data_IF_026164884424
#
_entry.id   IF_026164884424
#
_cell.length_a   1.000
_cell.length_b   1.000
_cell.length_c   1.000
_cell.angle_alpha   90.00
_cell.angle_beta   90.00
_cell.angle_gamma   90.00
#
_symmetry.space_group_name_H-M   'P 1'
#
loop_
_entity.id
_entity.type
_entity.pdbx_description
1 polymer ?
#
# COMPACT_ATOMS: atom_id res chain seq x y z
N UNK A 1 -12.03 6.31 -6.91
CA UNK A 1 -11.79 7.53 -6.73
C UNK A 1 -12.13 8.03 -5.05
N UNK A 2 -10.63 8.23 -3.97
CA UNK A 2 -11.62 8.77 -2.98
C UNK A 2 -11.59 7.68 -1.74
N UNK A 3 -11.34 6.62 -2.27
CA UNK A 3 -11.22 5.41 -1.33
C UNK A 3 -9.92 4.84 -0.21
N UNK A 4 -10.15 4.37 0.93
CA UNK A 4 -8.58 3.79 1.15
C UNK A 4 -8.83 2.05 1.15
N UNK A 5 -7.34 1.60 0.78
CA UNK A 5 -6.84 0.58 0.46
C UNK A 5 -6.21 -0.32 1.87
N UNK A 6 -6.10 -1.19 2.14
CA UNK A 6 -5.00 -1.53 2.92
C UNK A 6 -4.38 -3.04 2.07
N UNK A 7 -3.59 -2.76 1.70
CA UNK A 7 -2.48 -3.95 1.26
C UNK A 7 -1.41 -4.33 2.30
N UNK A 8 -1.82 -5.48 2.89
CA UNK A 8 -1.25 -6.55 4.39
C UNK A 8 -0.57 -7.61 3.78
N UNK A 9 0.37 -8.25 4.63
CA UNK A 9 1.25 -9.21 4.16
C UNK A 9 2.60 -9.60 5.25
N UNK A 10 3.08 -10.83 5.18
CA UNK A 10 3.91 -11.33 5.73
C UNK A 10 5.48 -10.39 5.64
N UNK A 11 6.30 -10.12 6.55
CA UNK A 11 7.14 -9.56 6.85
C UNK A 11 8.38 -10.47 5.84
N UNK A 12 9.03 -9.07 4.61
CA UNK A 12 9.55 -10.26 3.00
C UNK A 12 9.14 -10.87 2.51
N UNK A 13 7.49 -10.62 2.60
CA UNK A 13 6.79 -11.47 1.01
C UNK A 13 6.76 -10.09 -0.14
N UNK A 14 7.67 -9.22 -0.33
CA UNK A 14 8.02 -8.52 -1.21
C UNK A 14 7.18 -7.10 -2.00
N UNK A 15 6.18 -6.79 -0.73
CA UNK A 15 5.38 -5.40 -0.89
C UNK A 15 5.91 -4.56 -1.46
N UNK A 16 7.29 -4.05 -1.25
CA UNK A 16 7.90 -2.90 -1.54
C UNK A 16 8.43 -2.92 -2.66
N UNK A 17 8.67 -4.35 -3.35
CA UNK A 17 9.16 -4.79 -4.79
C UNK A 17 7.69 -4.64 -5.40
N UNK A 18 6.60 -5.15 -5.42
CA UNK A 18 5.19 -4.73 -5.74
C UNK A 18 4.38 -3.50 -6.09
N UNK A 19 4.77 -2.93 -4.77
CA UNK A 19 4.43 -1.32 -5.31
C UNK A 19 5.37 -0.42 -5.78
N UNK A 20 6.94 -1.34 -6.09
CA UNK A 20 8.16 -0.34 -6.93
C UNK A 20 7.21 -0.45 -8.50
N UNK A 21 6.96 -1.83 -9.11
CA UNK A 21 6.52 -2.32 -10.23
C UNK A 21 4.88 -1.59 -10.77
N UNK A 22 4.19 -1.09 -9.57
CA UNK A 22 3.24 -0.43 -9.80
C UNK A 22 3.85 0.99 -9.65
N UNK A 23 4.51 1.62 -8.90
CA UNK A 23 4.94 3.00 -9.52
C UNK A 23 5.26 3.26 -11.01
N UNK A 24 6.15 2.29 -11.60
CA UNK A 24 6.09 1.90 -12.88
C UNK A 24 5.02 1.83 -13.97
N UNK A 25 4.07 1.39 -13.48
CA UNK A 25 3.47 1.07 -14.61
C UNK A 25 2.59 1.95 -14.66
N UNK A 26 2.32 3.16 -13.92
CA UNK A 26 1.78 4.22 -13.46
C UNK A 26 2.06 5.89 -14.29
N UNK A 27 2.95 5.61 -14.74
CA UNK A 27 3.27 6.63 -15.91
C UNK A 27 3.03 6.39 -17.30
N UNK A 28 2.13 5.79 -17.40
CA UNK A 28 1.16 6.07 -18.64
C UNK A 28 2.21 4.89 -19.93
N UNK A 29 3.58 4.68 -19.68
CA UNK A 29 4.12 3.82 -20.51
C UNK A 29 3.52 2.21 -20.94
N UNK A 30 3.10 1.95 -20.06
CA UNK A 30 2.07 0.52 -20.19
C UNK A 30 0.30 0.83 -19.61
N UNK A 31 -0.38 0.49 -20.61
CA UNK A 31 -1.71 -0.26 -20.41
C UNK A 31 -2.56 -0.99 -19.70
N UNK A 32 -0.98 -1.89 -18.84
CA UNK A 32 -1.81 -3.03 -17.97
C UNK A 32 -0.75 -3.09 -16.70
N UNK A 33 -1.23 -3.25 -15.88
CA UNK A 33 -0.44 -3.81 -14.54
C UNK A 33 -1.26 -5.04 -13.68
N UNK A 34 -0.92 -6.08 -13.51
CA UNK A 34 -1.26 -7.36 -13.01
C UNK A 34 -2.60 -8.15 -13.90
N UNK A 35 -2.32 -8.06 -15.30
CA UNK A 35 -3.62 -8.00 -16.14
C UNK A 35 -4.99 -7.20 -16.07
N UNK A 36 -5.03 -6.29 -15.62
CA UNK A 36 -6.04 -5.13 -15.50
C UNK A 36 -5.46 -4.18 -16.07
N UNK A 37 -6.14 -3.14 -16.98
CA UNK A 37 -5.96 -2.07 -17.48
C UNK A 37 -5.57 -1.08 -16.26
N UNK A 38 -4.73 0.03 -16.78
CA UNK A 38 -4.13 0.91 -15.75
C UNK A 38 -4.26 2.19 -16.59
N UNK A 39 -4.66 3.04 -16.29
CA UNK A 39 -4.27 4.58 -16.76
C UNK A 39 -3.09 5.51 -15.69
N UNK A 40 -2.78 6.31 -16.67
CA UNK A 40 -2.19 7.09 -15.86
C UNK A 40 -2.19 7.35 -14.40
N UNK A 41 -1.41 7.46 -13.41
CA UNK A 41 -1.94 8.37 -11.93
C UNK A 41 -0.28 9.32 -11.20
N UNK A 42 -0.48 9.93 -10.80
CA UNK A 42 0.41 10.34 -9.83
C UNK A 42 0.47 9.87 -8.42
N UNK A 43 1.76 9.92 -7.60
CA UNK A 43 1.26 9.21 -6.58
C UNK A 43 2.33 9.85 -5.49
N UNK A 44 2.24 10.06 -4.58
CA UNK A 44 2.88 10.88 -3.09
C UNK A 44 3.01 8.88 -2.63
N UNK A 45 3.76 8.95 -2.82
CA UNK A 45 4.55 7.76 -1.64
C UNK A 45 5.87 7.93 -0.29
N UNK A 46 4.79 7.88 0.74
CA UNK A 46 5.71 7.48 1.97
C UNK A 46 6.43 6.79 2.64
N UNK A 47 7.29 6.66 2.63
CA UNK A 47 8.37 5.59 2.65
C UNK A 47 8.83 5.03 4.39
N UNK A 48 8.80 4.30 5.22
CA UNK A 48 9.70 4.10 6.05
C UNK A 48 11.58 3.45 5.83
N UNK A 49 11.76 3.16 4.46
CA UNK A 49 12.69 2.79 4.13
C UNK A 49 13.85 4.20 3.58
N UNK A 50 15.04 4.12 4.22
CA UNK A 50 15.96 5.28 3.17
C UNK A 50 15.52 5.42 2.05
N UNK A 51 16.21 7.00 1.53
CA UNK A 51 16.17 7.54 0.54
C UNK A 51 16.79 6.91 -0.11
N UNK A 52 18.08 6.47 0.08
CA UNK A 52 19.21 6.13 -0.97
C UNK A 52 18.40 4.76 -1.52
N UNK A 53 17.62 4.03 -1.14
CA UNK A 53 16.86 2.48 -1.72
C UNK A 53 15.81 2.80 -2.57
N UNK A 54 15.47 4.04 -2.59
CA UNK A 54 14.35 4.60 -3.09
C UNK A 54 15.02 4.92 -4.54
N UNK A 55 16.06 5.73 -4.55
CA UNK A 55 16.59 6.09 -5.58
C UNK A 55 17.53 5.07 -6.19
N UNK A 56 17.61 3.91 -5.93
CA UNK A 56 18.43 2.70 -6.69
C UNK A 56 16.57 2.07 -7.44
N UNK A 57 15.86 1.53 -6.73
CA UNK A 57 14.57 1.56 -7.55
C UNK A 57 14.61 2.46 -8.52
N UNK A 58 14.50 3.58 -8.17
CA UNK A 58 13.97 5.02 -9.10
C UNK A 58 14.93 4.58 -10.59
N UNK A 59 15.81 4.61 -10.19
CA UNK A 59 16.86 4.17 -11.62
C UNK A 59 16.97 3.01 -11.90
N UNK A 60 16.90 2.12 -10.90
CA UNK A 60 16.72 0.50 -11.82
C UNK A 60 15.01 0.43 -12.90
N UNK A 61 13.91 0.76 -12.11
CA UNK A 61 13.24 0.85 -12.88
C UNK A 61 12.23 1.43 -13.38
N UNK A 62 13.16 2.62 -13.79
CA UNK A 62 12.92 4.01 -14.27
C UNK A 62 11.52 4.91 -14.07
N UNK A 63 11.46 5.08 -12.84
CA UNK A 63 10.35 5.41 -12.35
C UNK A 63 10.88 7.22 -12.73
N UNK A 64 9.80 7.80 -12.52
CA UNK A 64 9.68 9.21 -13.10
C UNK A 64 9.00 10.88 -12.02
N UNK A 65 9.23 11.38 -12.52
CA UNK A 65 8.45 12.57 -11.80
C UNK A 65 6.97 12.82 -11.71
N UNK A 66 6.26 11.22 -12.07
CA UNK A 66 4.52 11.10 -11.29
C UNK A 66 4.97 10.34 -10.38
N UNK A 67 6.22 10.51 -9.34
CA UNK A 67 6.15 9.95 -7.86
C UNK A 67 6.37 10.96 -7.49
N UNK A 68 6.15 11.36 -6.65
CA UNK A 68 6.58 11.76 -4.92
C UNK A 68 7.07 11.19 -3.88
N UNK A 69 8.50 11.30 -3.28
CA UNK A 69 8.79 10.50 -2.42
C UNK A 69 8.86 11.21 -1.33
N UNK A 70 8.65 11.00 0.22
CA UNK A 70 8.98 11.51 1.38
C UNK A 70 9.68 9.84 2.24
N UNK A 71 10.61 9.82 2.15
CA UNK A 71 11.48 8.52 3.31
C UNK A 71 11.70 9.41 4.59
N UNK A 72 11.43 8.32 5.30
CA UNK A 72 11.16 8.58 6.70
C UNK A 72 10.82 10.26 7.68
N UNK A 73 10.11 10.36 7.88
CA UNK A 73 9.20 11.93 7.65
C UNK A 73 9.17 12.13 9.35
N UNK A 74 9.61 10.45 10.29
CA UNK A 74 9.71 10.78 11.46
C UNK A 74 10.75 10.32 12.14
N UNK A 75 11.61 10.94 12.99
CA UNK A 75 12.79 10.10 14.00
C UNK A 75 12.52 8.93 14.66
N UNK A 76 11.08 8.95 15.37
CA UNK A 76 10.96 8.12 15.80
C UNK A 76 9.41 8.00 15.68
N UNK A 77 8.81 7.01 16.41
CA UNK A 77 6.90 7.78 16.33
C UNK A 77 6.37 8.70 16.69
N UNK A 78 5.41 8.93 15.84
CA UNK A 78 5.09 10.63 15.67
C UNK A 78 3.65 10.54 17.04
N UNK A 79 3.59 11.49 17.64
CA UNK A 79 2.72 11.72 18.86
C UNK A 79 1.60 12.28 17.72
N UNK A 80 0.07 12.08 18.00
CA UNK A 80 -1.35 12.45 17.49
C UNK A 80 -1.15 13.78 17.05
N UNK A 81 -0.81 14.65 17.46
CA UNK A 81 -0.17 16.39 17.16
C UNK A 81 0.62 16.49 15.67
N UNK A 82 1.87 15.54 16.15
CA UNK A 82 2.40 15.44 14.63
C UNK A 82 2.09 14.65 13.45
N UNK A 83 1.55 13.57 14.05
CA UNK A 83 0.65 12.72 12.80
C UNK A 83 -0.56 13.63 12.31
N UNK A 84 -1.21 14.27 12.73
CA UNK A 84 -2.01 15.28 11.78
C UNK A 84 -1.51 16.17 11.40
N UNK A 85 -0.44 16.81 11.69
CA UNK A 85 0.09 17.82 10.97
C UNK A 85 0.61 17.85 9.86
N UNK A 86 1.39 16.28 9.97
CA UNK A 86 1.81 15.52 8.44
C UNK A 86 1.13 15.49 7.75
N UNK A 87 -0.42 14.69 7.84
CA UNK A 87 -1.39 14.47 7.13
C UNK A 87 -1.67 15.74 6.74
N UNK A 88 -1.74 16.73 7.34
CA UNK A 88 -1.95 18.07 6.88
C UNK A 88 -1.04 18.54 5.72
N UNK A 89 -0.01 18.52 5.93
CA UNK A 89 1.07 18.99 4.46
C UNK A 89 0.90 17.78 3.88
N UNK A 90 0.63 16.81 3.60
CA UNK A 90 0.32 16.08 2.97
C UNK A 90 -0.76 16.36 1.62
N UNK A 91 -1.82 16.71 2.92
CA UNK A 91 -2.90 17.05 1.82
C UNK A 91 -2.74 17.86 0.97
N UNK A 92 -1.97 19.17 1.30
CA UNK A 92 -1.36 20.38 0.75
C UNK A 92 -0.47 20.27 -0.75
N UNK A 93 0.50 18.96 -0.25
CA UNK A 93 1.40 18.34 -1.62
C UNK A 93 0.70 17.45 -2.32
N UNK A 94 -0.45 17.12 -1.59
CA UNK A 94 -1.38 16.48 -3.29
C UNK A 94 -2.10 16.96 -4.17
N UNK A 95 -2.53 18.45 -3.38
CA UNK A 95 -3.23 19.14 -4.48
C UNK A 95 -2.50 20.04 -5.39
N UNK A 96 -1.42 20.67 -4.82
CA UNK A 96 -0.45 21.20 -5.11
C UNK A 96 0.43 20.52 -6.25
N UNK A 97 0.68 18.90 -6.60
CA UNK A 97 1.29 18.50 -7.15
C UNK A 97 0.45 17.70 -8.33
N UNK A 98 -1.51 17.80 -7.98
CA UNK A 98 -1.90 16.92 -8.60
C UNK A 98 -2.08 14.84 -8.32
N UNK A 99 -1.72 14.76 -6.78
CA UNK A 99 -1.28 13.22 -6.80
C UNK A 99 -2.84 13.13 -6.47
N UNK A 100 -2.82 11.69 -7.49
CA UNK A 100 -4.54 11.09 -7.47
C UNK A 100 -4.43 9.70 -6.00
N UNK A 101 -3.12 9.51 -5.98
CA UNK A 101 -2.84 7.92 -4.73
C UNK A 101 -1.76 8.79 -3.55
N UNK A 102 -1.81 8.71 -2.36
CA UNK A 102 -1.41 8.37 -1.60
C UNK A 102 -0.64 7.18 -1.01
N UNK A 103 0.28 6.63 -0.92
CA UNK A 103 0.63 5.54 -0.25
C UNK A 103 1.84 5.55 0.57
N UNK A 104 1.36 5.00 2.09
CA UNK A 104 2.23 4.74 3.21
C UNK A 104 2.77 3.74 3.42
N UNK A 105 4.52 3.20 3.45
CA UNK A 105 4.52 2.00 3.21
C UNK A 105 5.54 2.18 4.10
N UNK A 106 5.72 1.71 5.60
CA UNK A 106 4.75 1.13 6.24
C UNK A 106 3.96 1.74 7.61
N UNK A 107 2.32 1.72 7.79
CA UNK A 107 1.98 2.80 8.52
C UNK A 107 2.28 2.85 9.55
N UNK A 108 2.26 1.37 10.37
CA UNK A 108 2.45 1.08 11.82
C UNK A 108 3.90 1.67 12.04
N UNK A 109 4.65 2.13 11.28
CA UNK A 109 5.66 2.90 11.57
C UNK A 109 5.41 4.48 11.68
N UNK A 110 4.78 4.53 11.53
CA UNK A 110 4.56 6.19 11.10
C UNK A 110 3.85 6.66 11.99
N UNK A 111 2.26 5.93 12.17
CA UNK A 111 0.94 6.49 12.86
C UNK A 111 1.52 6.56 14.72
N UNK A 112 0.81 7.28 14.95
CA UNK A 112 0.74 7.42 16.79
C UNK A 112 0.53 6.25 17.76
N UNK A 113 -0.18 5.21 17.07
CA UNK A 113 -0.84 4.02 17.56
C UNK A 113 0.21 3.06 18.63
N UNK A 114 -0.17 3.02 19.49
CA UNK A 114 0.94 2.30 20.71
C UNK A 114 0.33 0.90 20.55
N UNK A 115 -0.50 0.10 20.77
CA UNK A 115 -1.60 -0.84 21.12
C UNK A 115 -2.23 -0.47 19.30
N UNK A 116 -1.95 -1.83 18.95
CA UNK A 116 -2.19 -2.09 17.35
C UNK A 116 -4.04 -2.47 17.81
N UNK A 117 -3.94 -3.91 19.33
CA UNK A 117 -5.19 -4.17 19.44
C UNK A 117 -6.18 -3.22 20.22
N UNK A 118 -5.49 -1.95 20.48
CA UNK A 118 -7.07 -1.22 21.28
C UNK A 118 -7.42 -0.51 19.50
N UNK A 119 -8.59 -0.77 19.56
CA UNK A 119 -9.72 -0.30 17.85
C UNK A 119 -9.19 0.99 18.30
N UNK A 120 -9.57 1.50 19.20
CA UNK A 120 -10.27 3.61 19.27
C UNK A 120 -8.78 4.04 18.98
N UNK A 121 -7.74 3.42 19.40
CA UNK A 121 -5.95 4.25 19.21
C UNK A 121 -6.26 4.15 17.52
N UNK A 122 -6.27 3.04 17.15
CA UNK A 122 -6.43 3.28 15.72
C UNK A 122 -7.52 4.04 14.59
N UNK A 123 -8.70 4.06 15.56
CA UNK A 123 -9.20 4.88 14.79
C UNK A 123 -9.09 6.17 14.76
N UNK A 124 -8.44 6.92 15.96
CA UNK A 124 -8.52 7.95 16.00
C UNK A 124 -6.75 8.16 15.13
N UNK A 125 -6.46 7.74 14.85
CA UNK A 125 -5.36 7.67 13.72
C UNK A 125 -5.60 7.70 12.93
N UNK A 126 -6.23 6.78 11.97
CA UNK A 126 -7.08 6.92 10.60
C UNK A 126 -8.20 7.91 10.49
N UNK A 127 -8.29 8.47 11.19
CA UNK A 127 -9.60 9.53 10.92
C UNK A 127 -9.20 10.99 10.21
N UNK A 128 -7.50 11.04 10.30
CA UNK A 128 -7.47 12.19 9.50
C UNK A 128 -7.01 11.93 7.66
N UNK A 129 -6.77 10.88 7.98
CA UNK A 129 -6.84 10.63 6.53
C UNK A 129 -8.10 10.71 5.74
N UNK A 130 -9.21 10.69 6.45
CA UNK A 130 -10.70 11.04 5.68
C UNK A 130 -10.18 12.71 4.80
N UNK A 131 -9.18 13.83 5.68
CA UNK A 131 -9.17 14.57 4.56
C UNK A 131 -8.56 14.24 3.34
N UNK A 132 -7.52 13.09 3.18
CA UNK A 132 -7.16 12.94 1.50
C UNK A 132 -7.68 12.90 0.86
N UNK A 133 -8.65 11.57 1.55
CA UNK A 133 -9.71 10.64 0.65
C UNK A 133 -10.92 11.91 0.59
N UNK A 134 -11.55 12.88 1.33
CA UNK A 134 -12.16 13.72 1.00
C UNK A 134 -11.92 14.95 -0.63
N UNK A 135 -10.41 14.64 -0.76
CA UNK A 135 -9.77 15.40 -2.20
C UNK A 135 -10.18 14.94 -3.38
N UNK A 136 -10.67 13.26 -2.89
CA UNK A 136 -10.99 12.47 -4.34
C UNK A 136 -9.44 11.59 -4.84
N UNK A 137 -8.67 12.23 -3.35
CA UNK A 137 -7.36 11.22 -3.78
C UNK A 137 -7.42 9.92 -3.41
N UNK A 138 -7.30 8.94 -3.96
CA UNK A 138 -7.18 7.20 -3.00
C UNK A 138 -6.21 7.11 -2.05
N UNK A 139 -6.05 6.57 -1.37
CA UNK A 139 -4.97 5.92 0.02
C UNK A 139 -4.76 4.46 -0.12
N UNK A 140 -3.46 4.11 -0.11
CA UNK A 140 -2.77 3.22 -0.21
C UNK A 140 -1.99 2.67 1.18
N UNK A 141 -2.51 1.89 2.31
CA UNK A 141 -2.01 2.06 3.75
C UNK A 141 -1.34 0.49 3.60
N UNK A 142 -0.01 1.01 3.74
CA UNK A 142 0.28 -0.89 3.62
C UNK A 142 0.94 -1.36 5.00
N UNK A 143 0.66 -2.47 5.47
CA UNK A 143 0.38 -3.40 6.79
C UNK A 143 0.84 -4.64 7.11
N UNK A 144 1.51 -4.85 8.23
CA UNK A 144 2.12 -6.05 8.15
C UNK A 144 1.18 -7.47 9.23
N UNK A 145 1.07 -8.23 8.28
CA UNK A 145 0.17 -10.03 9.44
C UNK A 145 0.86 -10.18 10.27
N UNK A 146 0.75 -11.20 11.00
CA UNK A 146 0.77 -11.77 12.31
C UNK A 146 1.76 -12.41 11.76
N UNK A 147 2.34 -13.06 12.63
CA UNK A 147 3.57 -14.07 12.38
C UNK A 147 2.61 -15.34 12.48
N UNK A 148 1.92 -14.96 13.33
CA UNK A 148 1.14 -16.53 13.03
C UNK A 148 0.18 -16.98 11.84
N UNK A 149 0.27 -16.20 11.07
CA UNK A 149 -0.40 -16.02 9.63
C UNK A 149 -1.71 -16.22 9.72
N UNK A 150 -2.64 -16.11 9.38
CA UNK A 150 -4.44 -15.75 9.04
C UNK A 150 -4.90 -16.37 7.63
N UNK A 151 -6.15 -16.48 7.49
CA UNK A 151 -6.39 -16.96 6.26
C UNK A 151 -7.53 -15.95 5.87
N UNK A 152 -7.81 -15.76 4.56
CA UNK A 152 -8.97 -14.80 5.03
C UNK A 152 -9.25 -13.35 5.55
N UNK A 153 -8.11 -12.54 5.15
CA UNK A 153 -7.78 -11.12 5.71
C UNK A 153 -7.96 -10.74 7.59
N UNK A 154 -7.98 -12.39 7.76
CA UNK A 154 -7.96 -12.72 9.80
C UNK A 154 -6.18 -12.58 10.05
N UNK A 155 -5.41 -12.49 9.20
CA UNK A 155 -3.86 -12.53 9.57
C UNK A 155 -3.26 -10.99 10.07
N UNK A 156 -4.06 -9.77 9.44
CA UNK A 156 -3.64 -8.93 9.83
C UNK A 156 -3.32 -8.29 11.49
N UNK A 157 -2.68 -7.79 11.53
CA UNK A 157 -1.97 -7.34 12.74
C UNK A 157 -2.79 -6.44 14.02
N UNK A 158 -3.14 -6.56 15.00
CA UNK A 158 -3.99 -5.79 15.75
C UNK A 158 -5.57 -5.63 15.72
N UNK A 159 -6.40 -4.54 16.34
CA UNK A 159 -7.58 -5.00 16.22
C UNK A 159 -8.13 -5.45 14.79
N UNK A 160 -9.43 -4.70 15.14
CA UNK A 160 -10.55 -5.12 13.82
C UNK A 160 -10.84 -3.81 12.91
N UNK A 161 -9.98 -2.51 13.65
CA UNK A 161 -10.24 -1.24 13.28
C UNK A 161 -9.82 -0.87 12.23
N UNK A 162 -8.42 -0.94 11.47
CA UNK A 162 -8.07 -0.79 10.38
C UNK A 162 -8.85 -1.70 9.04
N UNK A 163 -9.21 -3.32 9.19
CA UNK A 163 -9.75 -3.72 7.95
C UNK A 163 -10.94 -2.86 7.84
N UNK A 164 -12.16 -3.06 9.68
CA UNK A 164 -13.34 -2.10 9.37
C UNK A 164 -13.57 -0.49 8.50
N UNK A 165 -12.07 -0.02 8.67
CA UNK A 165 -12.42 1.70 8.35
C UNK A 165 -11.81 1.57 6.46
N UNK A 166 -11.50 0.28 6.25
CA UNK A 166 -10.93 -0.12 5.02
C UNK A 166 -12.21 -0.46 3.95
N UNK A 167 -11.82 0.37 2.69
CA UNK A 167 -13.16 0.21 1.29
C UNK A 167 -12.76 -1.19 0.91
N UNK A 168 -11.69 -1.02 0.75
CA UNK A 168 -10.57 -2.66 0.03
C UNK A 168 -9.60 -2.84 0.94
N UNK A 169 -9.43 -4.63 1.14
CA UNK A 169 -8.41 -4.83 1.71
C UNK A 169 -7.75 -6.06 0.64
N UNK A 170 -6.61 -5.71 0.81
CA UNK A 170 -5.47 -6.77 -0.26
C UNK A 170 -4.65 -7.18 0.84
N UNK A 171 -4.87 -8.88 0.40
CA UNK A 171 -3.54 -9.36 1.30
C UNK A 171 -2.66 -10.20 0.07
N UNK A 172 -1.55 -10.09 0.90
CA UNK A 172 -0.23 -9.98 -0.75
C UNK A 172 0.65 -11.73 0.40
N UNK A 173 0.40 -12.61 -0.22
CA UNK A 173 0.67 -13.78 -0.16
C UNK A 173 1.97 -14.52 -1.14
N UNK A 174 2.68 -15.60 -0.42
CA UNK A 174 3.36 -16.49 -0.84
C UNK A 174 2.56 -17.32 -1.34
N UNK A 175 2.66 -18.09 -2.93
CA UNK A 175 1.95 -19.44 -3.39
C UNK A 175 1.86 -20.26 -3.05
N UNK A 176 2.74 -20.55 -2.55
CA UNK A 176 3.30 -21.65 -1.62
C UNK A 176 4.57 -21.57 -0.48
N UNK A 177 4.68 -22.49 -0.07
CA UNK A 177 5.75 -22.48 1.39
C UNK A 177 7.12 -22.77 0.72
N UNK A 178 7.31 -23.38 -0.87
CA UNK A 178 8.56 -23.22 -1.36
C UNK A 178 9.31 -21.90 -1.65
N UNK A 179 10.21 -21.66 -0.79
CA UNK A 179 11.37 -20.70 -1.05
C UNK A 179 11.89 -20.04 -2.77
N UNK A 180 11.75 -21.66 -3.44
CA UNK A 180 12.22 -21.28 -5.05
C UNK A 180 10.82 -21.27 -5.63
N UNK A 181 9.79 -20.67 -5.20
CA UNK A 181 8.20 -20.31 -6.05
C UNK A 181 8.39 -18.93 -5.84
N UNK A 182 8.77 -18.43 -6.85
CA UNK A 182 8.40 -16.67 -6.82
C UNK A 182 7.02 -16.36 -7.08
N UNK A 183 5.82 -17.25 -7.61
CA UNK A 183 4.52 -16.50 -7.33
C UNK A 183 4.02 -16.22 -5.94
N UNK A 184 3.10 -15.33 -6.28
CA UNK A 184 2.71 -14.78 -5.03
C UNK A 184 0.82 -14.54 -5.37
N UNK A 185 0.45 -14.25 -4.61
CA UNK A 185 -1.00 -14.50 -4.31
C UNK A 185 -1.60 -12.86 -3.54
N UNK A 186 -2.53 -12.41 -5.00
CA UNK A 186 -3.36 -11.30 -4.31
C UNK A 186 -4.57 -11.76 -4.07
N UNK A 187 -4.91 -11.83 -2.75
CA UNK A 187 -6.38 -12.13 -2.33
C UNK A 187 -6.88 -10.86 -2.05
N UNK A 188 -8.20 -10.54 -3.07
CA UNK A 188 -9.04 -8.79 -2.58
C UNK A 188 -10.05 -8.57 -2.17
N UNK A 189 -10.56 -8.35 -1.12
CA UNK A 189 -12.11 -7.90 -0.95
C UNK A 189 -12.40 -6.51 -0.64
N UNK A 190 -13.52 -6.39 -1.03
CA UNK A 190 -13.96 -4.74 -0.70
C UNK A 190 -15.54 -4.72 -0.64
N UNK A 191 -15.59 -3.15 -0.75
CA UNK A 191 -17.35 -2.70 -0.39
C UNK A 191 -17.49 -2.86 -2.15
N UNK A 192 -16.91 -2.70 -2.43
CA UNK A 192 -17.38 -2.59 -4.41
C UNK A 192 -17.49 -4.23 -4.97
N UNK A 193 -17.84 -4.40 -5.41
CA UNK A 193 -17.71 -5.74 -6.39
C UNK A 193 -16.81 -6.11 -7.10
N UNK A 194 -16.34 -5.26 -7.83
CA UNK A 194 -14.83 -5.41 -9.27
C UNK A 194 -13.42 -5.43 -7.96
N UNK A 195 -13.83 -4.83 -6.89
CA UNK A 195 -12.68 -5.18 -6.24
C UNK A 195 -12.52 -6.40 -5.13
N UNK A 196 -13.06 -7.20 -5.67
CA UNK A 196 -13.21 -8.62 -4.61
C UNK A 196 -12.51 -9.30 -5.61
N UNK A 197 -11.81 -10.70 -5.47
CA UNK A 197 -11.07 -11.53 -6.28
C UNK A 197 -9.60 -11.71 -5.74
N UNK A 198 -9.02 -13.07 -6.40
CA UNK A 198 -7.68 -13.63 -6.41
C UNK A 198 -7.35 -14.15 -7.33
N UNK A 199 -5.97 -13.47 -7.49
CA UNK A 199 -5.00 -13.58 -8.71
C UNK A 199 -3.71 -14.37 -7.94
N UNK A 200 -3.45 -15.18 -8.89
CA UNK A 200 -2.03 -15.43 -9.15
C UNK A 200 -0.98 -15.00 -10.15
N UNK A 201 0.10 -14.17 -9.32
CA UNK A 201 1.28 -13.60 -10.29
C UNK A 201 2.73 -13.76 -9.78
N UNK A 202 3.50 -13.69 -10.89
CA UNK A 202 4.94 -13.83 -10.54
C UNK A 202 5.94 -12.71 -11.10
N UNK A 203 7.19 -12.44 -10.69
CA UNK A 203 8.09 -11.84 -10.83
C UNK A 203 8.99 -12.55 -11.98
N UNK A 204 8.74 -12.10 -13.13
CA UNK A 204 9.82 -12.85 -14.45
C UNK A 204 10.29 -11.57 -15.30
N UNK A 205 11.76 -11.73 -15.34
CA UNK A 205 12.63 -11.09 -16.26
C UNK A 205 11.90 -9.07 -15.86
N UNK A 206 12.61 -9.02 -14.69
CA UNK A 206 12.06 -7.66 -13.63
C UNK A 206 10.50 -7.10 -13.92
N UNK A 207 9.49 -8.05 -14.02
CA UNK A 207 8.30 -7.81 -14.31
C UNK A 207 7.17 -8.38 -13.54
N UNK A 208 6.01 -8.02 -13.04
CA UNK A 208 4.99 -8.97 -12.30
C UNK A 208 4.29 -9.55 -13.91
N UNK A 209 4.10 -10.96 -13.93
CA UNK A 209 2.82 -10.90 -14.74
C UNK A 209 1.72 -11.72 -14.07
N UNK A 210 0.42 -11.69 -14.91
CA UNK A 210 -0.77 -12.30 -14.24
C UNK A 210 -0.78 -13.88 -14.90
N UNK A 211 -0.77 -14.63 -13.36
CA UNK A 211 -0.51 -16.14 -14.35
C UNK A 211 -2.10 -16.63 -14.33
N UNK A 212 -2.97 -16.57 -13.17
CA UNK A 212 -4.00 -16.67 -12.99
C UNK A 212 -4.89 -15.43 -12.36
N UNK A 213 -6.09 -15.24 -13.16
CA UNK A 213 -6.93 -14.05 -13.01
C UNK A 213 -7.99 -14.55 -11.90
N UNK A 214 -8.33 -15.64 -11.99
CA UNK A 214 -9.13 -16.36 -11.13
C UNK A 214 -9.02 -17.53 -10.10
N UNK A 215 -7.90 -17.50 -10.07
CA UNK A 215 -7.19 -18.65 -8.89
C UNK A 215 -7.68 -18.75 -7.57
N UNK A 216 -8.38 -20.31 -7.16
CA UNK A 216 -8.96 -20.49 -6.15
C UNK A 216 -7.97 -21.48 -5.34
#
# INVERSE_FOLDING_TARGET
RGGLTVLSALWKAGKSTLLSHLLRACDGRTTEFLGREIVPFRVLFVSEEHEELWADRRDELGIRDHVGLVSRPFKGRASPAQWTTFLGKVADEMVAHHFDLLVIDTISKMWPVRDEDDAGQVEEALMPLWTITGLGAATLLVHHNRKSGGKNFTGMRGSGGLPAFAETLIEFDRASDDRKDFRRVLNSEGRYRESSGRILIELRSGAYTCVDRDYE
#
